data_IF_977308493267
#
_entry.id   IF_977308493267
#
_cell.length_a   1.000
_cell.length_b   1.000
_cell.length_c   1.000
_cell.angle_alpha   90.00
_cell.angle_beta   90.00
_cell.angle_gamma   90.00
#
_symmetry.space_group_name_H-M   'P 1'
#
loop_
_entity.id
_entity.type
_entity.pdbx_description
1 polymer ?
#
# COMPACT_ATOMS: atom_id res chain seq x y z
N UNK A 1 48.19 -32.87 -44.19
CA UNK A 1 46.84 -33.49 -43.90
C UNK A 1 47.15 -32.56 -42.58
N UNK A 2 46.50 -31.35 -42.46
CA UNK A 2 45.56 -30.86 -40.69
C UNK A 2 44.82 -31.08 -40.52
N UNK A 3 44.76 -31.06 -39.24
CA UNK A 3 43.44 -31.19 -39.16
C UNK A 3 42.96 -30.01 -38.14
N UNK A 4 41.51 -29.42 -37.62
CA UNK A 4 41.81 -28.69 -37.18
C UNK A 4 41.23 -28.60 -36.06
N UNK A 5 41.93 -28.04 -34.48
CA UNK A 5 41.34 -28.05 -33.74
C UNK A 5 39.72 -27.73 -33.40
N UNK A 6 39.12 -28.34 -33.26
CA UNK A 6 37.34 -27.50 -32.31
C UNK A 6 37.42 -27.16 -31.17
N UNK A 7 37.61 -25.50 -31.18
CA UNK A 7 37.31 -25.08 -29.69
C UNK A 7 36.12 -25.10 -28.97
N UNK A 8 35.96 -25.95 -28.01
CA UNK A 8 34.22 -25.73 -27.35
C UNK A 8 34.34 -24.96 -26.35
N UNK A 9 33.14 -23.60 -26.53
CA UNK A 9 32.70 -22.73 -25.96
C UNK A 9 31.99 -23.36 -24.94
N UNK A 10 32.30 -23.62 -23.39
CA UNK A 10 31.40 -24.18 -22.36
C UNK A 10 30.95 -22.83 -21.83
N UNK A 11 29.42 -22.73 -22.37
CA UNK A 11 28.78 -21.51 -21.98
C UNK A 11 28.33 -21.71 -20.65
N UNK A 12 29.02 -21.27 -19.62
CA UNK A 12 28.63 -21.16 -18.15
C UNK A 12 27.06 -20.30 -17.52
N UNK A 13 26.21 -21.36 -17.81
CA UNK A 13 24.70 -20.59 -17.63
C UNK A 13 24.85 -20.37 -15.79
N UNK A 14 25.37 -19.43 -15.21
CA UNK A 14 25.09 -18.78 -13.96
C UNK A 14 23.84 -18.96 -13.80
N UNK A 15 23.07 -19.68 -13.20
CA UNK A 15 22.09 -19.99 -12.33
C UNK A 15 21.84 -19.15 -11.52
N UNK A 16 21.47 -18.09 -11.20
CA UNK A 16 21.10 -16.81 -10.74
C UNK A 16 19.72 -17.64 -9.44
N UNK A 17 20.11 -18.07 -8.62
CA UNK A 17 19.64 -19.13 -7.78
C UNK A 17 18.60 -17.78 -6.73
N UNK A 18 17.36 -17.36 -7.21
CA UNK A 18 16.58 -16.45 -7.12
C UNK A 18 15.84 -17.28 -5.78
N UNK A 19 16.95 -16.28 -4.53
CA UNK A 19 16.41 -16.55 -3.49
C UNK A 19 14.86 -16.12 -3.37
N UNK A 20 14.00 -16.98 -2.86
CA UNK A 20 12.50 -16.77 -2.57
C UNK A 20 12.86 -16.12 -0.91
N UNK A 21 13.33 -14.76 -1.13
CA UNK A 21 13.18 -14.20 0.42
C UNK A 21 11.47 -13.35 -0.16
N UNK A 22 10.77 -13.78 0.30
CA UNK A 22 9.36 -12.86 0.53
C UNK A 22 9.85 -11.77 1.47
N UNK A 23 10.26 -10.80 0.87
CA UNK A 23 10.38 -9.35 0.89
C UNK A 23 9.15 -8.48 0.96
N UNK A 24 8.87 -7.67 1.64
CA UNK A 24 7.86 -6.38 2.22
C UNK A 24 8.04 -4.77 1.78
N UNK A 25 8.63 -5.06 0.37
CA UNK A 25 9.34 -3.49 0.20
C UNK A 25 8.61 -2.21 -0.05
N UNK A 26 7.45 -3.09 0.48
CA UNK A 26 6.71 -1.64 0.16
C UNK A 26 5.38 -2.01 0.69
N UNK A 27 4.38 -1.28 0.73
CA UNK A 27 2.88 -1.19 1.38
C UNK A 27 1.95 -2.52 0.51
N UNK A 28 1.63 -3.18 1.35
CA UNK A 28 0.93 -4.61 1.17
C UNK A 28 1.88 -5.35 0.21
N UNK A 29 3.00 -5.34 0.99
CA UNK A 29 4.11 -6.69 -0.44
C UNK A 29 4.39 -6.62 -1.73
N UNK A 30 4.77 -7.18 -2.02
CA UNK A 30 5.90 -7.13 -3.19
C UNK A 30 4.69 -7.02 -4.31
N UNK A 31 3.70 -6.89 -4.42
CA UNK A 31 3.22 -6.90 -5.52
C UNK A 31 1.64 -6.23 -4.87
N UNK A 32 1.74 -5.55 -4.03
CA UNK A 32 0.76 -4.51 -3.20
C UNK A 32 -0.72 -5.19 -3.05
N UNK A 33 -0.74 -6.19 -2.60
CA UNK A 33 -1.71 -7.45 -3.06
C UNK A 33 -2.07 -8.01 -1.65
N UNK A 34 -1.14 -7.85 -0.53
CA UNK A 34 -1.16 -8.21 0.58
C UNK A 34 -1.29 -9.73 0.79
N UNK A 35 -1.25 -10.51 -0.59
CA UNK A 35 -0.98 -12.14 -0.43
C UNK A 35 0.14 -12.64 -0.85
N UNK A 36 0.28 -13.87 0.04
CA UNK A 36 2.10 -14.12 0.03
C UNK A 36 1.62 -15.63 0.11
N UNK A 37 2.49 -16.60 -0.92
CA UNK A 37 2.84 -18.31 -0.76
C UNK A 37 4.25 -18.02 0.15
N UNK A 38 4.02 -18.63 1.90
CA UNK A 38 4.87 -19.02 2.13
C UNK A 38 4.91 -20.89 2.85
N UNK A 39 5.49 -21.82 2.24
CA UNK A 39 4.79 -22.66 2.48
C UNK A 39 6.11 -23.54 3.60
N UNK A 40 7.41 -22.76 3.60
CA UNK A 40 8.05 -22.68 4.49
C UNK A 40 7.88 -22.41 6.38
N UNK A 41 7.01 -21.60 6.32
CA UNK A 41 6.11 -20.96 7.61
C UNK A 41 4.53 -21.51 7.18
N UNK A 42 3.82 -22.46 7.44
CA UNK A 42 2.47 -23.12 7.34
C UNK A 42 1.10 -22.50 8.60
N UNK A 43 2.07 -21.76 9.42
CA UNK A 43 1.02 -21.20 10.39
C UNK A 43 0.38 -22.57 10.76
N UNK A 44 0.27 -23.76 11.25
CA UNK A 44 -1.04 -24.59 11.64
C UNK A 44 -1.13 -24.71 13.10
N UNK A 45 -0.13 -23.88 13.96
CA UNK A 45 -0.58 -23.33 15.16
C UNK A 45 -0.33 -21.87 15.39
N UNK A 46 -1.01 -20.88 16.07
CA UNK A 46 -0.66 -19.91 16.24
C UNK A 46 0.02 -19.52 17.43
N UNK A 47 1.00 -19.63 18.16
CA UNK A 47 1.18 -18.95 19.53
C UNK A 47 0.64 -17.98 20.01
N UNK A 48 -0.28 -17.90 21.45
CA UNK A 48 -0.95 -16.74 21.77
C UNK A 48 0.26 -16.00 22.42
N UNK A 49 1.36 -16.59 22.96
CA UNK A 49 2.66 -15.31 23.49
C UNK A 49 3.57 -15.58 22.02
N UNK A 50 3.77 -14.40 21.25
CA UNK A 50 4.66 -14.47 20.16
C UNK A 50 5.55 -13.98 20.53
N UNK A 51 6.74 -14.44 20.00
CA UNK A 51 8.28 -14.48 20.01
C UNK A 51 9.01 -13.20 19.59
N UNK A 52 8.91 -12.36 20.79
CA UNK A 52 9.58 -11.12 19.99
C UNK A 52 11.23 -11.01 19.82
N UNK A 53 11.58 -10.92 18.38
CA UNK A 53 12.37 -10.95 17.89
C UNK A 53 14.06 -9.59 18.69
N UNK A 54 13.39 -8.32 18.64
CA UNK A 54 13.40 -7.34 19.06
C UNK A 54 12.18 -6.09 18.82
N UNK A 55 12.89 -5.20 19.76
CA UNK A 55 11.51 -4.25 20.11
C UNK A 55 12.15 -2.98 20.09
N UNK A 56 12.09 -1.52 19.71
CA UNK A 56 12.20 -0.14 19.65
C UNK A 56 11.36 0.63 20.05
N UNK A 57 11.56 1.66 20.56
CA UNK A 57 10.66 2.78 21.05
C UNK A 57 10.54 3.49 19.51
N UNK A 58 9.79 3.95 19.18
CA UNK A 58 9.02 5.08 17.99
C UNK A 58 8.21 6.50 18.34
N UNK A 59 8.38 6.75 17.40
CA UNK A 59 7.51 8.50 17.36
C UNK A 59 6.07 8.02 16.57
N UNK A 60 5.26 8.90 16.88
CA UNK A 60 3.86 9.04 16.34
C UNK A 60 4.25 8.93 14.54
N UNK A 61 2.75 8.39 14.42
CA UNK A 61 2.59 8.10 12.74
C UNK A 61 1.73 6.67 12.80
N UNK A 62 0.94 6.69 11.72
CA UNK A 62 0.28 5.54 11.02
C UNK A 62 1.14 4.73 9.65
N UNK A 63 2.12 5.45 9.02
CA UNK A 63 2.89 4.73 8.28
C UNK A 63 3.42 3.49 8.82
N UNK A 64 2.80 2.56 7.44
CA UNK A 64 3.49 1.04 7.81
C UNK A 64 5.02 0.61 7.34
N UNK A 65 5.72 -0.24 8.29
CA UNK A 65 6.48 -0.72 8.27
C UNK A 65 6.85 -1.14 6.66
N UNK A 66 8.36 -1.63 6.38
CA UNK A 66 8.64 -2.30 5.49
C UNK A 66 9.78 -3.33 5.36
N UNK A 67 10.03 -4.42 5.31
CA UNK A 67 10.92 -5.09 4.79
C UNK A 67 11.68 -5.55 3.37
N UNK A 68 13.12 -5.19 3.49
CA UNK A 68 13.65 -5.45 2.17
C UNK A 68 14.98 -5.53 2.40
N UNK A 69 15.71 -6.77 1.90
CA UNK A 69 16.56 -7.82 2.52
C UNK A 69 16.90 -8.04 3.87
N UNK A 70 18.16 -7.00 4.03
CA UNK A 70 18.23 -6.82 5.29
C UNK A 70 17.85 -5.86 6.10
N UNK A 71 17.10 -4.82 5.62
CA UNK A 71 16.35 -3.83 6.34
C UNK A 71 15.19 -3.88 6.85
N UNK A 72 15.06 -3.00 7.63
CA UNK A 72 13.79 -3.15 8.23
C UNK A 72 13.46 -1.28 8.13
N UNK A 73 12.73 -0.95 7.46
CA UNK A 73 12.13 0.46 7.48
C UNK A 73 10.62 0.88 7.54
N UNK A 74 10.95 2.20 8.30
CA UNK A 74 10.04 3.44 8.83
C UNK A 74 9.14 4.28 8.72
N UNK A 75 8.81 4.66 9.32
CA UNK A 75 9.05 6.14 9.01
C UNK A 75 7.94 6.70 10.63
N UNK A 76 8.48 7.74 11.21
CA UNK A 76 7.86 8.46 12.25
C UNK A 76 7.90 9.98 12.62
N UNK A 77 7.25 10.08 13.42
CA UNK A 77 7.58 11.48 13.93
C UNK A 77 8.28 12.38 14.78
N UNK A 78 9.75 13.07 14.86
CA UNK A 78 10.57 13.32 15.54
C UNK A 78 10.41 14.91 15.27
N UNK A 79 10.28 15.64 16.06
CA UNK A 79 10.19 16.81 16.87
C UNK A 79 9.68 17.95 15.65
N UNK A 80 8.79 17.10 15.27
CA UNK A 80 8.02 18.45 14.16
C UNK A 80 8.62 17.98 12.76
N UNK A 81 8.95 17.32 12.60
CA UNK A 81 9.53 16.60 11.20
C UNK A 81 8.91 14.73 11.18
N UNK A 82 9.27 14.72 9.98
CA UNK A 82 8.55 13.40 9.26
C UNK A 82 9.65 12.92 8.98
N UNK A 83 10.32 11.44 9.96
CA UNK A 83 11.47 11.19 9.51
C UNK A 83 11.40 9.90 9.02
N UNK A 84 12.10 8.97 8.11
CA UNK A 84 12.61 7.80 7.65
C UNK A 84 13.85 7.30 8.32
N UNK A 85 13.67 5.97 9.10
CA UNK A 85 14.25 5.25 9.29
C UNK A 85 15.15 4.04 8.73
N UNK A 86 15.90 3.27 8.58
CA UNK A 86 16.77 2.19 7.98
C UNK A 86 17.08 1.87 8.91
N UNK A 87 16.55 0.65 9.93
CA UNK A 87 17.35 -0.14 10.51
C UNK A 87 17.91 -1.64 10.31
N UNK A 88 19.01 -1.97 10.67
CA UNK A 88 19.30 -3.71 10.70
C UNK A 88 18.10 -4.55 10.98
N UNK A 89 17.77 -5.50 10.23
CA UNK A 89 16.84 -6.17 10.21
C UNK A 89 16.87 -6.99 11.41
N UNK A 90 18.10 -8.12 11.12
CA UNK A 90 18.56 -9.15 12.62
C UNK A 90 18.28 -8.10 14.00
N UNK A 91 18.79 -7.17 14.28
CA UNK A 91 19.05 -6.32 15.15
C UNK A 91 18.26 -5.36 15.91
N UNK A 92 17.78 -5.29 14.98
CA UNK A 92 16.83 -3.63 15.53
C UNK A 92 17.55 -2.20 15.36
N UNK A 93 19.12 -2.37 14.89
CA UNK A 93 19.90 -0.77 15.09
C UNK A 93 19.64 -0.17 14.18
N UNK A 94 19.53 1.27 14.50
CA UNK A 94 19.48 2.08 13.16
C UNK A 94 20.32 2.21 12.89
N UNK A 95 20.47 1.85 11.06
CA UNK A 95 21.87 2.19 10.33
C UNK A 95 21.92 3.73 10.29
N UNK A 96 20.85 4.05 9.80
CA UNK A 96 20.45 5.83 9.48
C UNK A 96 19.56 6.16 9.79
N UNK A 97 18.79 7.71 9.83
CA UNK A 97 17.76 8.41 9.68
C UNK A 97 17.57 9.38 8.74
N UNK A 98 16.87 9.83 7.90
CA UNK A 98 16.99 11.32 7.26
C UNK A 98 15.39 12.18 7.62
N UNK A 99 15.58 13.34 7.42
CA UNK A 99 14.20 14.29 7.32
C UNK A 99 13.40 13.94 6.32
N UNK A 100 12.23 14.00 6.01
CA UNK A 100 11.22 13.99 4.85
C UNK A 100 10.60 15.01 4.62
N UNK A 101 9.85 15.73 5.78
CA UNK A 101 9.04 17.13 5.29
C UNK A 101 8.84 17.11 6.77
N UNK A 102 8.20 18.56 6.81
CA UNK A 102 7.65 18.91 8.12
C UNK A 102 6.58 18.07 8.78
N UNK A 103 6.03 17.61 9.92
CA UNK A 103 4.84 17.35 10.21
C UNK A 103 3.94 18.12 10.08
N UNK A 104 2.64 17.74 9.51
CA UNK A 104 2.01 18.46 9.45
C UNK A 104 0.72 18.10 10.90
N UNK A 105 -0.34 19.02 11.04
CA UNK A 105 -1.43 18.90 12.15
C UNK A 105 -2.22 18.37 11.85
N UNK A 106 -3.00 17.70 12.44
CA UNK A 106 -4.24 16.98 11.99
C UNK A 106 -5.65 17.09 12.82
N UNK A 107 -6.30 17.88 12.67
CA UNK A 107 -7.61 18.04 13.35
C UNK A 107 -7.90 16.17 13.82
N UNK A 108 -7.60 16.20 15.34
CA UNK A 108 -8.35 15.11 16.43
C UNK A 108 -8.22 13.87 15.82
N UNK A 109 -8.52 12.84 15.93
CA UNK A 109 -8.29 11.42 16.78
C UNK A 109 -7.95 10.60 15.85
N UNK A 110 -7.28 10.86 14.95
CA UNK A 110 -6.77 9.95 13.78
C UNK A 110 -4.81 9.90 14.00
N UNK A 111 -4.91 11.07 15.09
CA UNK A 111 -2.83 11.11 15.60
C UNK A 111 -2.43 12.10 14.71
N UNK A 112 -0.74 12.11 14.84
CA UNK A 112 0.42 13.05 14.13
C UNK A 112 1.14 11.84 13.13
N UNK A 113 1.83 12.46 12.55
CA UNK A 113 2.95 11.60 11.81
C UNK A 113 2.96 11.22 10.65
N UNK A 114 3.78 10.63 9.93
CA UNK A 114 3.51 10.14 8.45
C UNK A 114 2.72 9.01 8.24
N UNK A 115 1.64 8.90 7.21
CA UNK A 115 0.95 7.66 6.93
C UNK A 115 1.32 7.56 5.82
N UNK A 116 1.80 7.84 4.94
CA UNK A 116 2.44 7.35 3.73
C UNK A 116 3.71 6.01 4.24
N UNK A 117 3.45 4.95 3.48
CA UNK A 117 4.34 3.71 3.55
C UNK A 117 5.70 4.22 2.72
N UNK A 118 6.89 4.19 3.30
CA UNK A 118 8.01 4.06 2.39
C UNK A 118 7.94 2.87 1.33
N UNK A 119 8.89 2.93 0.07
CA UNK A 119 9.31 2.09 -0.76
C UNK A 119 10.94 1.92 -1.11
N UNK A 120 11.18 0.44 -0.73
CA UNK A 120 12.48 0.32 -1.29
C UNK A 120 12.69 -0.59 -3.09
N UNK A 121 13.14 -0.35 -3.91
CA UNK A 121 13.91 -0.61 -4.91
C UNK A 121 15.28 -0.95 -5.12
N UNK A 122 15.52 -1.71 -5.20
CA UNK A 122 17.59 -1.67 -5.28
C UNK A 122 18.22 -0.92 -4.16
N UNK A 123 18.43 0.00 -4.47
CA UNK A 123 19.61 0.57 -3.45
C UNK A 123 18.97 1.44 -3.20
N UNK A 124 18.10 1.79 -3.45
CA UNK A 124 16.98 3.40 -3.37
C UNK A 124 16.24 2.96 -1.90
N UNK A 125 15.42 3.73 -1.73
CA UNK A 125 14.60 4.43 -0.60
C UNK A 125 14.17 5.40 -0.69
N UNK A 126 12.37 5.39 -1.03
CA UNK A 126 11.49 6.37 -1.49
C UNK A 126 10.60 6.88 -0.69
N UNK A 127 10.52 7.91 0.28
CA UNK A 127 9.73 8.65 1.05
C UNK A 127 8.52 9.32 0.80
N UNK A 128 7.17 9.69 1.65
CA UNK A 128 6.65 10.75 1.25
C UNK A 128 6.09 11.44 2.63
N UNK A 129 5.92 12.60 2.80
CA UNK A 129 5.92 13.23 3.96
C UNK A 129 3.97 13.90 3.71
N UNK A 130 3.28 13.40 4.68
CA UNK A 130 2.01 13.96 4.81
C UNK A 130 1.92 15.56 4.12
N UNK A 131 2.74 16.46 4.38
CA UNK A 131 2.79 17.59 3.49
C UNK A 131 3.26 17.80 2.19
N UNK A 132 3.34 16.46 1.30
CA UNK A 132 4.16 16.60 -0.08
C UNK A 132 5.22 17.06 -0.49
N UNK A 133 6.05 16.28 0.53
CA UNK A 133 7.79 15.96 0.22
C UNK A 133 7.84 15.44 -0.36
N UNK A 134 8.44 14.72 -1.21
CA UNK A 134 8.59 13.51 -1.96
C UNK A 134 10.47 13.36 -1.92
N UNK A 135 11.15 12.55 -1.46
CA UNK A 135 12.44 11.93 -1.59
C UNK A 135 12.80 10.85 -1.64
N UNK A 136 13.92 10.92 -2.53
CA UNK A 136 14.53 9.41 -2.54
C UNK A 136 16.13 9.09 -1.92
N UNK A 137 16.57 8.30 -1.11
CA UNK A 137 17.67 8.13 -0.89
C UNK A 137 18.14 7.11 -0.99
N UNK A 138 19.21 7.12 -1.13
CA UNK A 138 20.42 5.61 -0.94
C UNK A 138 20.12 5.09 0.60
N UNK A 139 19.93 3.59 -0.24
CA UNK A 139 19.35 2.86 0.86
C UNK A 139 20.62 2.81 1.97
N UNK A 140 21.98 2.64 1.26
CA UNK A 140 23.22 2.41 1.81
C UNK A 140 23.41 3.29 3.34
N UNK A 141 23.46 4.60 2.59
CA UNK A 141 23.61 5.49 3.71
C UNK A 141 22.83 6.37 3.70
N UNK A 142 21.77 6.54 3.56
CA UNK A 142 20.61 7.82 3.32
C UNK A 142 20.85 9.60 2.96
N UNK A 143 21.80 9.18 2.13
CA UNK A 143 22.24 10.62 1.26
C UNK A 143 21.15 10.66 0.16
N UNK A 144 20.78 11.92 0.60
CA UNK A 144 19.73 12.26 -1.01
C UNK A 144 19.98 12.09 -1.91
N UNK A 145 19.11 11.46 -2.99
CA UNK A 145 19.43 11.74 -4.23
C UNK A 145 18.88 12.44 -5.15
N UNK A 146 17.41 12.58 -4.82
CA UNK A 146 16.91 13.56 -5.52
C UNK A 146 15.67 13.66 -4.09
N UNK A 147 14.71 15.02 -4.68
CA UNK A 147 13.83 15.12 -4.36
C UNK A 147 12.52 16.15 -4.93
N UNK A 148 11.36 16.11 -5.06
CA UNK A 148 10.51 17.00 -5.30
C UNK A 148 9.18 17.54 -4.32
N UNK A 149 8.67 18.64 -4.52
CA UNK A 149 7.57 19.65 -3.77
C UNK A 149 6.98 18.92 -4.35
N UNK A 150 5.21 18.73 -3.52
CA UNK A 150 3.88 19.10 -4.61
C UNK A 150 3.27 20.22 -4.75
N UNK A 151 3.45 21.06 -3.86
CA UNK A 151 3.29 22.67 -3.72
C UNK A 151 4.24 23.14 -4.49
N UNK A 152 5.69 23.27 -4.57
CA UNK A 152 6.72 24.38 -5.34
C UNK A 152 6.55 23.67 -6.43
N UNK A 153 6.65 22.33 -6.97
CA UNK A 153 6.80 21.98 -8.24
C UNK A 153 5.72 22.09 -8.82
N UNK A 154 4.69 21.67 -8.47
CA UNK A 154 3.30 21.30 -8.93
C UNK A 154 1.75 22.08 -8.79
N UNK A 155 2.18 23.16 -7.56
CA UNK A 155 1.01 24.22 -7.28
C UNK A 155 -0.07 22.72 -6.49
N UNK A 156 0.53 22.00 -6.17
CA UNK A 156 -0.82 20.96 -5.23
C UNK A 156 -0.59 21.44 -3.93
N UNK A 157 -1.41 22.35 -3.58
CA UNK A 157 -1.39 22.97 -2.07
C UNK A 157 -1.93 22.03 -1.73
N UNK A 158 -1.29 21.63 0.07
CA UNK A 158 -2.32 21.22 0.84
C UNK A 158 -2.52 22.33 2.41
N UNK A 159 -3.78 22.58 2.43
CA UNK A 159 -4.41 23.09 3.32
C UNK A 159 -4.67 22.66 4.97
N UNK A 160 -4.35 21.71 4.94
CA UNK A 160 -4.79 20.93 6.31
C UNK A 160 -6.30 21.59 6.77
N UNK A 161 -6.15 21.83 8.33
CA UNK A 161 -7.22 21.82 9.35
C UNK A 161 -7.58 23.30 8.73
N UNK A 162 -7.12 23.82 8.28
CA UNK A 162 -6.66 26.04 7.52
C UNK A 162 -7.37 25.78 6.62
N UNK A 163 -8.72 25.31 6.30
CA UNK A 163 -9.56 25.48 5.29
C UNK A 163 -9.22 26.85 4.99
N UNK A 164 -8.84 27.95 4.01
CA UNK A 164 -8.53 28.94 3.67
C UNK A 164 -9.92 29.52 2.57
N UNK A 165 -11.42 28.59 2.11
CA UNK A 165 -11.97 28.53 2.01
C UNK A 165 -12.68 27.47 2.39
N UNK A 166 -13.48 27.89 3.73
CA UNK A 166 -14.80 27.08 4.37
C UNK A 166 -16.09 26.60 3.39
N UNK A 167 -16.14 26.93 2.13
CA UNK A 167 -17.43 26.92 1.65
C UNK A 167 -16.33 25.58 0.07
N UNK A 168 -15.34 25.28 0.06
CA UNK A 168 -14.56 24.78 -0.80
C UNK A 168 -14.50 23.34 -0.57
N UNK A 169 -15.40 22.73 -1.73
CA UNK A 169 -15.92 20.98 -1.66
C UNK A 169 -13.54 20.57 -2.00
N UNK A 170 -13.03 21.46 -2.62
CA UNK A 170 -11.79 20.95 -3.05
C UNK A 170 -11.03 20.55 -2.16
N UNK A 171 -10.96 21.03 -1.29
CA UNK A 171 -9.95 21.30 0.17
C UNK A 171 -10.55 19.89 0.91
N UNK A 172 -11.30 19.05 1.07
CA UNK A 172 -11.93 18.25 1.15
C UNK A 172 -10.98 16.94 1.15
N UNK A 173 -10.61 16.81 -0.11
CA UNK A 173 -9.90 15.50 -0.39
C UNK A 173 -8.70 15.44 -0.08
N UNK A 174 -7.73 16.92 0.60
CA UNK A 174 -6.56 17.01 0.79
C UNK A 174 -6.61 17.26 2.52
N UNK A 175 -7.80 17.16 3.29
CA UNK A 175 -7.68 17.37 4.83
C UNK A 175 -6.78 16.74 5.67
N UNK A 176 -6.45 15.52 5.16
CA UNK A 176 -5.33 14.69 6.10
C UNK A 176 -4.42 14.37 5.45
N UNK A 177 -3.74 15.19 4.59
CA UNK A 177 -2.55 15.41 4.18
C UNK A 177 -2.35 14.75 2.86
N UNK A 178 -1.47 14.13 2.02
CA UNK A 178 -1.15 13.61 1.15
C UNK A 178 -0.75 12.10 1.78
N UNK A 179 -1.76 11.12 1.67
CA UNK A 179 -1.28 10.01 2.70
C UNK A 179 -1.40 8.43 1.26
N UNK A 180 -1.81 8.59 -0.02
CA UNK A 180 -1.74 7.77 -1.25
C UNK A 180 0.03 7.56 -1.13
N UNK A 181 0.53 5.83 -1.34
CA UNK A 181 1.69 5.96 -1.29
C UNK A 181 2.11 5.93 -2.70
N UNK A 182 3.35 6.35 -3.48
CA UNK A 182 3.68 5.80 -4.30
C UNK A 182 4.11 4.19 -4.84
N UNK A 183 3.93 4.17 -6.42
CA UNK A 183 4.47 2.73 -6.97
C UNK A 183 5.06 2.85 -8.12
N UNK A 184 6.06 1.43 -8.01
CA UNK A 184 7.03 1.39 -9.05
C UNK A 184 6.93 0.21 -10.14
N UNK A 185 6.72 0.67 -11.56
CA UNK A 185 6.84 -0.31 -12.31
C UNK A 185 8.30 0.01 -13.04
N UNK A 186 9.00 -1.09 -13.76
CA UNK A 186 10.45 -1.08 -14.40
C UNK A 186 10.84 -0.03 -13.52
N UNK A 187 11.71 0.94 -14.51
CA UNK A 187 12.32 2.80 -14.51
C UNK A 187 11.45 3.45 -13.73
N UNK A 188 10.44 3.48 -13.82
CA UNK A 188 8.99 4.60 -13.13
C UNK A 188 9.10 4.65 -12.07
N UNK A 189 8.76 5.49 -11.54
CA UNK A 189 7.59 6.13 -9.77
C UNK A 189 6.55 6.31 -10.18
N UNK A 190 5.37 6.10 -9.91
CA UNK A 190 4.02 7.02 -9.85
C UNK A 190 3.77 7.37 -8.69
N UNK A 191 3.76 8.76 -8.60
CA UNK A 191 3.44 9.15 -7.48
C UNK A 191 2.05 10.32 -7.39
N UNK A 192 1.27 10.44 -6.27
CA UNK A 192 -0.33 10.90 -6.50
C UNK A 192 -0.02 12.15 -6.22
N UNK A 193 0.26 12.99 -6.92
CA UNK A 193 0.35 14.32 -6.55
C UNK A 193 -0.86 15.10 -6.43
N UNK A 194 -1.75 15.20 -7.13
CA UNK A 194 -2.78 15.80 -7.00
C UNK A 194 -2.94 16.91 -7.56
N UNK A 195 -1.89 17.34 -8.42
CA UNK A 195 -2.98 18.92 -9.11
C UNK A 195 -3.24 18.91 -10.48
N UNK A 196 -4.44 19.54 -10.24
CA UNK A 196 -5.68 19.85 -11.46
C UNK A 196 -5.12 20.11 -12.68
N UNK A 197 -3.71 21.22 -12.50
CA UNK A 197 -3.27 21.98 -13.33
C UNK A 197 -2.06 21.43 -14.12
N UNK A 198 -1.55 20.61 -13.16
CA UNK A 198 0.16 20.07 -13.40
C UNK A 198 -0.23 18.08 -13.42
N UNK A 199 -1.34 17.72 -13.36
CA UNK A 199 -1.23 16.14 -13.07
C UNK A 199 -1.82 15.74 -11.82
N UNK A 200 -2.81 14.78 -11.38
CA UNK A 200 -2.76 13.89 -10.72
C UNK A 200 -2.18 13.34 -9.80
N UNK A 201 -1.86 12.08 -11.17
CA UNK A 201 -0.83 10.90 -11.07
C UNK A 201 0.45 11.51 -12.09
N UNK A 202 1.62 11.21 -11.17
CA UNK A 202 2.61 11.79 -12.06
C UNK A 202 3.88 10.75 -11.96
N UNK A 203 4.56 10.27 -13.28
CA UNK A 203 5.54 9.64 -13.38
C UNK A 203 6.70 10.43 -13.40
N UNK A 204 7.52 9.86 -12.86
CA UNK A 204 9.10 10.25 -12.30
C UNK A 204 10.18 9.24 -13.05
N UNK A 205 11.75 9.52 -13.46
CA UNK A 205 12.33 8.48 -13.25
C UNK A 205 12.77 8.02 -12.05
N UNK A 206 12.40 6.90 -11.55
CA UNK A 206 13.04 5.94 -10.14
C UNK A 206 14.39 6.30 -9.74
N UNK A 207 15.27 7.03 -10.63
CA UNK A 207 17.01 7.08 -10.50
C UNK A 207 17.13 8.63 -10.87
N UNK A 208 16.48 9.58 -11.19
CA UNK A 208 16.71 10.69 -11.04
C UNK A 208 16.40 12.27 -10.65
N UNK A 209 14.61 11.54 -10.33
CA UNK A 209 13.34 12.36 -9.95
C UNK A 209 13.66 13.17 -11.76
N UNK A 210 13.28 13.08 -12.46
CA UNK A 210 13.11 13.44 -13.70
C UNK A 210 11.68 13.27 -14.05
N UNK A 211 10.94 14.17 -14.24
CA UNK A 211 9.47 14.01 -14.59
C UNK A 211 9.12 13.61 -15.90
N UNK A 212 8.73 12.11 -16.51
CA UNK A 212 8.59 11.51 -17.87
C UNK A 212 6.88 12.23 -18.08
N UNK A 213 6.16 11.71 -17.31
CA UNK A 213 4.57 12.15 -17.69
C UNK A 213 3.73 12.57 -16.63
N UNK A 214 2.68 13.49 -16.77
CA UNK A 214 1.70 13.73 -15.75
C UNK A 214 0.09 13.24 -16.73
N UNK A 215 -0.74 13.02 -16.15
CA UNK A 215 -1.79 12.63 -16.25
C UNK A 215 -3.56 12.92 -15.26
N UNK A 216 -4.16 13.50 -15.83
CA UNK A 216 -5.55 13.72 -15.20
C UNK A 216 -5.51 15.01 -14.24
N UNK A 217 -6.30 15.54 -14.35
CA UNK A 217 -6.71 17.14 -13.55
C UNK A 217 -7.79 17.24 -12.00
N UNK A 218 -7.92 15.98 -11.39
CA UNK A 218 -8.22 15.31 -9.75
C UNK A 218 -7.52 15.95 -9.06
N UNK A 219 -8.25 16.40 -8.18
CA UNK A 219 -7.34 16.46 -7.10
C UNK A 219 -7.21 14.66 -6.47
N UNK A 220 -6.01 14.47 -6.20
CA UNK A 220 -6.26 13.58 -5.28
C UNK A 220 -6.82 13.22 -3.92
N UNK A 221 -7.03 11.51 -3.91
CA UNK A 221 -7.82 11.51 -1.97
C UNK A 221 -6.66 10.70 -1.48
N UNK A 222 -6.47 9.66 -1.08
CA UNK A 222 -5.68 9.22 0.09
C UNK A 222 -5.62 7.44 -0.37
N UNK A 223 -6.37 7.20 -1.29
CA UNK A 223 -5.73 5.90 -1.93
C UNK A 223 -4.67 5.93 -2.84
N UNK A 224 -3.59 4.81 -2.76
CA UNK A 224 -2.34 4.77 -2.88
C UNK A 224 -2.62 3.91 -4.72
N UNK A 225 -1.19 4.65 -5.22
CA UNK A 225 -1.38 3.97 -6.69
C UNK A 225 -0.89 2.47 -6.78
N UNK A 226 -1.80 1.63 -7.78
CA UNK A 226 -1.34 0.01 -8.16
C UNK A 226 -1.46 -0.15 -9.96
N UNK A 227 0.12 -1.06 -9.60
CA UNK A 227 0.17 -0.98 -11.25
C UNK A 227 0.07 -2.53 -11.56
N UNK A 228 -0.80 -3.08 -12.81
CA UNK A 228 -1.17 -4.12 -13.36
C UNK A 228 -1.30 -4.18 -14.73
N UNK A 229 -1.45 -5.38 -15.31
CA UNK A 229 -2.06 -5.63 -16.45
C UNK A 229 -3.60 -5.74 -16.57
N UNK A 230 -3.93 -5.13 -17.73
CA UNK A 230 -5.29 -4.60 -17.27
C UNK A 230 -5.85 -4.99 -18.97
N UNK A 231 -6.20 -5.62 -19.78
CA UNK A 231 -6.65 -5.99 -20.72
C UNK A 231 -5.44 -6.28 -21.82
N UNK A 232 -4.77 -6.77 -21.62
CA UNK A 232 -3.37 -6.57 -22.44
C UNK A 232 -2.27 -5.37 -22.35
N UNK A 233 -2.88 -4.50 -21.61
CA UNK A 233 -1.98 -3.20 -21.19
C UNK A 233 -1.30 -3.14 -19.95
N UNK A 234 -0.19 -2.71 -19.44
CA UNK A 234 0.22 -2.23 -18.04
C UNK A 234 -0.03 -0.80 -17.85
N UNK A 235 -0.70 -0.72 -16.71
CA UNK A 235 -1.50 0.05 -16.34
C UNK A 235 -1.20 0.52 -14.70
N UNK A 236 -1.06 2.15 -14.34
CA UNK A 236 -0.93 2.54 -13.04
C UNK A 236 -2.54 3.19 -12.86
N UNK A 237 -2.75 2.52 -12.12
CA UNK A 237 -4.41 2.55 -11.48
C UNK A 237 -4.57 3.71 -10.38
N UNK A 238 -5.49 4.91 -10.55
CA UNK A 238 -5.49 5.39 -9.17
C UNK A 238 -6.76 6.03 -9.03
N UNK A 239 -6.96 5.25 -7.74
CA UNK A 239 -8.77 6.30 -7.20
C UNK A 239 -8.45 7.51 -6.87
N UNK A 240 -8.59 8.90 -6.96
CA UNK A 240 -8.99 10.15 -7.00
C UNK A 240 -10.04 10.28 -5.89
N UNK A 241 -10.16 12.00 -5.99
CA UNK A 241 -10.69 12.51 -5.64
C UNK A 241 -12.20 12.31 -5.95
N UNK A 242 -12.32 12.29 -7.42
CA UNK A 242 -13.24 12.72 -8.25
C UNK A 242 -13.22 11.35 -8.96
N UNK A 243 -12.64 10.67 -9.63
CA UNK A 243 -12.75 9.37 -10.30
C UNK A 243 -11.97 8.13 -10.13
N UNK A 244 -12.16 7.13 -10.75
CA UNK A 244 -11.16 6.07 -10.39
C UNK A 244 -10.22 6.25 -12.15
N UNK A 245 -9.18 6.04 -12.41
CA UNK A 245 -8.26 6.13 -13.92
C UNK A 245 -7.16 4.86 -13.50
N UNK A 246 -7.48 4.43 -15.37
CA UNK A 246 -6.19 4.07 -15.64
C UNK A 246 -5.27 3.99 -16.45
N UNK A 247 -4.11 4.48 -16.55
CA UNK A 247 -3.38 5.34 -17.30
C UNK A 247 -1.75 4.39 -17.76
N UNK A 248 -1.39 4.47 -18.83
CA UNK A 248 -0.75 3.47 -19.53
C UNK A 248 0.39 4.27 -19.01
N UNK A 249 1.49 2.97 -18.42
CA UNK A 249 2.71 3.40 -17.53
C UNK A 249 3.78 4.01 -18.43
N UNK A 250 4.01 3.83 -19.40
CA UNK A 250 4.77 4.25 -20.72
C UNK A 250 4.48 5.16 -21.23
N UNK A 251 3.50 5.85 -21.81
CA UNK A 251 2.99 7.18 -21.97
C UNK A 251 2.27 7.85 -21.33
N UNK A 252 1.81 7.82 -20.29
CA UNK A 252 0.92 8.75 -19.68
C UNK A 252 -0.56 8.95 -20.01
N UNK A 253 -1.14 8.11 -21.06
CA UNK A 253 -2.60 8.04 -21.44
C UNK A 253 -3.25 7.74 -20.58
N UNK A 254 -4.44 8.40 -20.39
CA UNK A 254 -5.41 8.03 -20.02
C UNK A 254 -6.21 7.04 -20.42
N UNK A 255 -6.52 5.67 -20.06
CA UNK A 255 -6.96 4.94 -20.90
C UNK A 255 -8.31 4.76 -21.07
N UNK A 256 -8.63 4.81 -19.25
CA UNK A 256 -10.51 4.64 -19.16
C UNK A 256 -10.18 5.49 -17.86
N UNK A 257 -11.44 6.03 -17.42
CA UNK A 257 -12.10 6.77 -16.69
C UNK A 257 -13.04 6.47 -16.25
N UNK A 258 -13.57 6.04 -14.55
CA UNK A 258 -14.61 6.16 -14.03
C UNK A 258 -14.83 6.84 -12.65
N UNK A 259 -16.46 7.57 -12.94
CA UNK A 259 -16.69 8.76 -11.94
C UNK A 259 -17.15 8.04 -10.54
N UNK A 260 -16.26 8.47 -9.58
CA UNK A 260 -16.43 7.72 -8.27
C UNK A 260 -17.04 8.85 -7.43
N UNK A 261 -18.42 8.91 -7.13
CA UNK A 261 -18.74 10.19 -6.16
C UNK A 261 -18.73 9.90 -4.96
N UNK A 262 -18.23 9.91 -3.84
CA UNK A 262 -17.71 9.75 -2.88
C UNK A 262 -18.37 11.24 -1.56
N UNK A 263 -18.81 10.93 -0.69
CA UNK A 263 -19.04 12.16 0.81
C UNK A 263 -17.61 12.08 0.68
N UNK A 264 -17.16 14.07 0.76
CA UNK A 264 -16.08 14.55 0.68
C UNK A 264 -14.85 14.17 0.20
N UNK A 265 -15.25 13.31 -0.79
CA UNK A 265 -14.41 12.93 -2.16
C UNK A 265 -13.21 11.95 -1.16
N UNK A 266 -13.47 11.23 -0.12
CA UNK A 266 -12.65 10.59 1.02
C UNK A 266 -12.44 8.87 0.33
N UNK A 267 -11.62 8.86 -0.78
CA UNK A 267 -11.05 7.28 -1.09
C UNK A 267 -10.14 6.74 -0.59
N UNK A 268 -10.08 6.40 0.03
CA UNK A 268 -9.14 6.03 1.19
C UNK A 268 -8.83 4.82 0.57
N UNK A 269 -9.66 3.77 0.51
CA UNK A 269 -9.33 2.06 -0.25
C UNK A 269 -8.62 2.44 -1.24
N UNK A 270 -7.62 1.59 -1.52
CA UNK A 270 -6.71 1.53 -2.81
C UNK A 270 -7.04 0.42 -3.67
N UNK A 271 -7.29 0.69 -4.96
CA UNK A 271 -8.11 -0.56 -5.95
C UNK A 271 -7.18 -1.68 -5.92
N UNK A 272 -7.92 -2.59 -6.28
CA UNK A 272 -7.65 -4.27 -5.85
C UNK A 272 -7.83 -4.52 -7.52
N UNK A 273 -6.23 -5.06 -7.97
CA UNK A 273 -6.28 -5.18 -9.38
C UNK A 273 -6.08 -6.95 -9.57
N UNK A 274 -7.39 -7.83 -10.17
CA UNK A 274 -7.18 -9.38 -10.53
C UNK A 274 -7.86 -9.71 -11.98
N UNK A 275 -6.89 -10.11 -12.52
CA UNK A 275 -6.56 -10.18 -13.99
C UNK A 275 -7.49 -8.88 -14.59
N UNK A 276 -8.20 -8.73 -15.44
CA UNK A 276 -8.91 -7.57 -16.27
C UNK A 276 -9.77 -6.84 -14.97
N UNK A 277 -10.00 -7.03 -14.27
CA UNK A 277 -10.48 -6.34 -13.01
C UNK A 277 -9.74 -5.46 -12.21
N UNK A 278 -10.88 -4.64 -11.63
CA UNK A 278 -10.76 -3.51 -10.81
C UNK A 278 -11.51 -3.85 -9.30
N UNK A 279 -11.04 -3.77 -8.20
CA UNK A 279 -12.24 -3.79 -7.59
C UNK A 279 -12.29 -2.47 -6.96
N UNK A 280 -13.21 -1.48 -5.86
CA UNK A 280 -12.99 -0.29 -4.94
C UNK A 280 -14.12 -0.77 -3.89
N UNK A 281 -13.85 0.01 -2.91
CA UNK A 281 -14.60 0.36 -2.02
C UNK A 281 -14.46 1.36 -0.89
N UNK A 282 -15.80 1.86 -0.53
CA UNK A 282 -15.92 2.95 0.19
C UNK A 282 -17.25 3.17 1.02
N UNK A 283 -17.33 4.16 2.03
CA UNK A 283 -18.60 4.26 2.69
C UNK A 283 -19.65 4.56 2.40
N UNK A 284 -19.47 5.30 1.08
CA UNK A 284 -20.54 6.23 -0.25
C UNK A 284 -21.17 5.16 -1.38
N UNK A 285 -20.05 4.29 -1.74
CA UNK A 285 -20.50 3.54 -2.64
C UNK A 285 -20.58 2.18 -2.43
N UNK A 286 -20.06 1.88 -1.31
CA UNK A 286 -20.44 0.09 -1.04
C UNK A 286 -18.99 0.03 -1.59
N UNK A 287 -18.73 -1.53 -1.88
CA UNK A 287 -17.88 -2.13 -2.82
C UNK A 287 -18.18 -2.42 -4.10
N UNK A 288 -17.38 -1.83 -5.34
CA UNK A 288 -17.69 -2.21 -6.35
C UNK A 288 -16.92 -3.04 -7.61
N UNK A 289 -17.23 -3.76 -7.93
CA UNK A 289 -15.62 -4.94 -8.90
C UNK A 289 -16.19 -4.10 -10.50
N UNK A 290 -15.49 -3.38 -11.12
CA UNK A 290 -15.36 -3.50 -12.63
C UNK A 290 -14.58 -3.96 -13.70
N UNK A 291 -14.55 -4.27 -14.65
CA UNK A 291 -14.33 -5.08 -15.81
C UNK A 291 -13.84 -4.77 -16.89
N UNK A 292 -12.57 -4.20 -17.51
CA UNK A 292 -11.70 -3.34 -17.68
C UNK A 292 -11.62 -4.35 -19.45
N UNK A 293 -11.64 -3.77 -20.54
CA UNK A 293 -12.18 -4.65 -22.00
C UNK A 293 -11.51 -3.61 -23.10
N UNK A 294 -11.41 -4.17 -23.93
CA UNK A 294 -10.94 -3.32 -24.98
C UNK A 294 -9.55 -3.13 -25.42
N UNK A 295 -8.88 -3.01 -26.89
CA UNK A 295 -7.72 -2.36 -27.23
C UNK A 295 -7.46 -1.37 -26.61
N UNK A 296 -5.99 -0.82 -26.37
CA UNK A 296 -5.43 0.63 -25.88
C UNK A 296 -5.61 0.99 -27.48
N UNK A 297 -5.81 2.89 -28.04
CA UNK A 297 -6.31 3.23 -26.57
C UNK A 297 -7.45 3.44 -26.18
N UNK A 298 -8.95 2.31 -26.72
CA UNK A 298 -9.93 2.67 -26.57
C UNK A 298 -10.09 1.82 -25.67
N UNK A 299 -9.97 1.62 -24.55
CA UNK A 299 -9.86 0.54 -23.25
C UNK A 299 -11.22 1.09 -22.73
N UNK A 300 -12.51 0.23 -22.38
CA UNK A 300 -13.89 0.39 -21.58
C UNK A 300 -13.78 -0.07 -20.39
N UNK A 301 -14.56 0.49 -19.67
CA UNK A 301 -15.11 0.24 -17.91
C UNK A 301 -16.32 -0.21 -17.78
N UNK A 302 -16.52 -1.37 -17.58
CA UNK A 302 -18.00 -1.76 -17.32
C UNK A 302 -18.22 -2.76 -15.96
N UNK A 303 -19.00 -2.08 -14.74
CA UNK A 303 -19.38 -1.99 -13.39
C UNK A 303 -19.82 -4.35 -13.87
N UNK A 304 -19.32 -4.95 -13.44
CA UNK A 304 -19.18 -6.52 -13.09
C UNK A 304 -20.22 -6.76 -12.11
N UNK A 305 -19.67 -5.69 -10.97
CA UNK A 305 -20.96 -6.07 -9.50
C UNK A 305 -20.95 -4.91 -8.59
N UNK A 306 -21.89 -4.92 -7.80
CA UNK A 306 -22.08 -3.81 -6.37
C UNK A 306 -22.68 -4.80 -5.52
N UNK A 307 -21.96 -4.09 -4.84
CA UNK A 307 -22.31 -4.69 -3.25
C UNK A 307 -22.74 -3.34 -2.37
N UNK A 308 -23.81 -2.34 -2.48
CA UNK A 308 -24.07 -1.38 -1.53
C UNK A 308 -23.98 -1.23 -0.15
N UNK A 309 -23.86 -2.34 0.08
CA UNK A 309 -24.20 -2.78 1.76
C UNK A 309 -22.78 -2.55 2.28
N UNK A 310 -21.83 -3.46 1.53
CA UNK A 310 -20.08 -3.46 1.73
C UNK A 310 -19.73 -2.13 1.73
N UNK A 311 -20.09 -1.42 2.77
CA UNK A 311 -19.20 -0.23 2.92
C UNK A 311 -18.09 -0.19 4.28
N UNK A 312 -16.60 0.36 3.45
CA UNK A 312 -15.72 0.08 4.14
C UNK A 312 -15.10 1.65 4.23
N UNK A 313 -14.09 1.74 5.66
CA UNK A 313 -13.99 3.41 5.78
C UNK A 313 -12.60 3.50 5.27
N UNK A 314 -11.93 2.83 5.70
CA UNK A 314 -10.27 3.11 5.48
C UNK A 314 -9.76 1.85 5.03
N UNK A 315 -10.53 0.34 5.31
CA UNK A 315 -9.74 -1.03 5.03
C UNK A 315 -10.17 -0.95 3.60
N UNK A 316 -8.57 -1.56 2.75
CA UNK A 316 -8.44 -1.66 1.50
C UNK A 316 -8.80 -3.24 1.36
N UNK A 317 -9.41 -4.05 0.61
CA UNK A 317 -9.77 -5.01 0.41
C UNK A 317 -8.70 -6.53 -0.01
N UNK A 318 -8.51 -7.68 0.44
CA UNK A 318 -7.58 -8.30 -0.11
C UNK A 318 -8.28 -9.27 -0.43
N UNK A 319 -7.99 -9.76 -1.62
CA UNK A 319 -8.30 -10.72 -3.17
C UNK A 319 -7.09 -12.13 -2.63
N UNK A 320 -7.71 -13.12 -2.37
CA UNK A 320 -6.81 -14.50 -2.79
C UNK A 320 -8.02 -15.17 -3.20
N UNK A 321 -7.53 -15.60 -4.96
CA UNK A 321 -8.15 -16.14 -5.89
C UNK A 321 -9.43 -16.17 -5.82
N UNK A 322 -10.83 -16.80 -5.59
CA UNK A 322 -12.17 -16.38 -5.84
C UNK A 322 -12.87 -15.32 -4.47
N UNK A 323 -11.97 -15.43 -3.71
CA UNK A 323 -12.56 -14.60 -2.12
C UNK A 323 -11.92 -13.45 -2.23
N UNK A 324 -12.87 -12.40 -1.53
CA UNK A 324 -12.02 -11.27 -1.04
C UNK A 324 -12.26 -11.04 0.66
N UNK A 325 -11.71 -10.62 1.33
CA UNK A 325 -11.26 -10.46 2.67
C UNK A 325 -11.77 -9.00 2.88
N UNK A 326 -12.63 -7.90 3.49
CA UNK A 326 -12.87 -6.72 3.32
C UNK A 326 -13.55 -6.76 5.02
N UNK A 327 -13.22 -5.51 5.67
CA UNK A 327 -14.02 -5.21 6.83
C UNK A 327 -15.12 -4.69 6.31
N UNK A 328 -16.39 -5.13 6.71
CA UNK A 328 -17.97 -4.78 6.83
C UNK A 328 -18.05 -3.12 7.49
N UNK A 329 -19.20 -2.60 7.24
CA UNK A 329 -19.87 -1.39 7.75
C UNK A 329 -20.05 -1.22 9.07
N UNK A 330 -19.99 -0.14 9.70
CA UNK A 330 -20.21 0.71 10.97
C UNK A 330 -19.16 0.59 11.57
N UNK A 331 -19.07 1.17 13.31
CA UNK A 331 -18.12 1.63 13.63
C UNK A 331 -17.69 0.09 14.73
N UNK A 332 -17.87 -0.45 14.51
CA UNK A 332 -17.46 -2.33 15.05
C UNK A 332 -17.58 -2.85 13.63
N UNK A 333 -16.78 -2.74 12.76
CA UNK A 333 -16.76 -3.58 11.79
C UNK A 333 -16.45 -4.38 11.73
N UNK A 334 -17.27 -5.29 10.86
CA UNK A 334 -17.25 -7.12 10.50
C UNK A 334 -15.72 -7.26 9.83
N UNK A 335 -15.36 -8.56 9.86
CA UNK A 335 -14.21 -9.36 9.17
C UNK A 335 -15.11 -10.25 8.09
N UNK A 336 -15.33 -10.22 6.79
CA UNK A 336 -15.97 -10.34 5.95
C UNK A 336 -15.25 -10.98 4.68
N UNK A 337 -16.04 -12.11 4.38
CA UNK A 337 -15.31 -12.59 3.26
C UNK A 337 -16.89 -12.31 1.90
N UNK A 338 -16.46 -12.14 0.91
CA UNK A 338 -17.44 -12.09 0.03
C UNK A 338 -16.69 -12.92 -1.48
N UNK A 339 -17.06 -13.29 -2.45
CA UNK A 339 -17.01 -14.28 -4.03
C UNK A 339 -16.39 -12.64 -4.75
N UNK A 340 -15.58 -13.45 -5.09
CA UNK A 340 -14.97 -12.59 -6.25
C UNK A 340 -15.59 -12.19 -7.28
N UNK A 341 -16.42 -13.47 -7.80
CA UNK A 341 -17.32 -13.15 -8.77
C UNK A 341 -18.50 -12.42 -8.81
N UNK A 342 -19.04 -12.18 -8.10
CA UNK A 342 -20.70 -11.88 -7.82
C UNK A 342 -20.71 -11.04 -6.19
N UNK A 343 -19.87 -10.81 -5.53
CA UNK A 343 -19.68 -9.72 -4.57
C UNK A 343 -20.76 -9.99 -3.18
N UNK A 344 -21.26 -11.67 -3.27
CA UNK A 344 -21.68 -11.62 -2.18
C UNK A 344 -21.58 -12.04 -1.15
N UNK A 345 -21.73 -12.06 0.50
CA UNK A 345 -21.05 -12.21 1.42
C UNK A 345 -21.48 -13.83 1.64
N UNK A 346 -20.20 -14.02 2.11
CA UNK A 346 -20.00 -15.82 1.92
C UNK A 346 -20.27 -16.16 3.20
N UNK A 347 -19.61 -15.40 3.96
CA UNK A 347 -19.30 -15.08 5.90
C UNK A 347 -19.01 -13.50 6.30
N UNK A 348 -19.23 -13.87 7.43
CA UNK A 348 -18.80 -12.24 8.51
C UNK A 348 -18.70 -12.72 9.88
N UNK A 349 -17.68 -12.16 10.33
CA UNK A 349 -17.50 -12.49 11.84
C UNK A 349 -17.21 -10.77 12.67
N UNK A 350 -17.95 -10.47 13.82
CA UNK A 350 -17.89 -9.11 14.68
C UNK A 350 -16.35 -8.73 15.13
N UNK A 351 -15.90 -8.05 15.56
CA UNK A 351 -14.86 -6.93 16.45
C UNK A 351 -13.73 -7.24 16.18
N UNK A 352 -13.64 -6.18 14.75
CA UNK A 352 -12.49 -5.70 13.68
C UNK A 352 -12.58 -4.28 14.24
N UNK A 353 -12.87 -3.72 15.17
CA UNK A 353 -13.22 -2.29 15.70
C UNK A 353 -13.74 -1.05 14.32
N UNK A 354 -12.58 -0.24 14.37
CA UNK A 354 -13.13 0.52 13.43
C UNK A 354 -12.20 0.89 11.85
N UNK A 355 -11.32 -0.32 12.20
CA UNK A 355 -9.98 -0.19 11.26
C UNK A 355 -9.69 -2.25 11.12
N UNK A 356 -9.12 -2.59 10.41
CA UNK A 356 -8.15 -3.83 10.16
C UNK A 356 -7.19 -3.96 9.26
N UNK A 357 -6.24 -4.22 8.95
CA UNK A 357 -5.31 -4.57 8.14
C UNK A 357 -5.45 -6.29 7.67
N UNK A 358 -5.26 -6.50 6.53
CA UNK A 358 -5.65 -8.01 6.27
C UNK A 358 -4.42 -8.21 4.81
N UNK A 359 -3.97 -9.59 5.83
CA UNK A 359 -2.68 -10.05 4.91
C UNK A 359 -3.08 -11.68 4.70
N UNK A 360 -3.03 -12.23 3.40
CA UNK A 360 -3.27 -13.18 3.62
C UNK A 360 -2.00 -14.28 2.85
N UNK A 361 -2.00 -15.37 3.82
CA UNK A 361 -0.27 -15.59 3.95
C UNK A 361 -0.60 -17.54 4.08
N UNK A 362 -0.53 -18.35 2.76
CA UNK A 362 -1.18 -19.40 2.33
C UNK A 362 -2.62 -19.01 2.43
N UNK A 363 -3.25 -20.40 3.25
CA UNK A 363 -4.45 -20.97 3.43
C UNK A 363 -5.13 -19.77 4.85
N UNK A 364 -4.88 -18.93 5.18
CA UNK A 364 -4.69 -18.44 6.42
C UNK A 364 -4.90 -16.46 5.93
N UNK A 365 -5.85 -15.99 7.13
CA UNK A 365 -6.00 -14.76 7.26
C UNK A 365 -5.59 -14.02 7.79
N UNK A 366 -5.35 -13.15 8.42
CA UNK A 366 -4.20 -12.42 9.08
C UNK A 366 -5.08 -10.95 9.26
N UNK A 367 -5.99 -10.92 9.97
CA UNK A 367 -6.61 -9.47 10.27
C UNK A 367 -6.11 -8.91 11.37
N UNK A 368 -5.14 -7.93 11.60
CA UNK A 368 -4.92 -7.04 12.62
C UNK A 368 -5.74 -5.61 12.61
N UNK A 369 -6.42 -6.08 13.66
CA UNK A 369 -7.46 -4.87 14.03
C UNK A 369 -6.96 -3.21 14.74
N UNK A 370 -7.34 -2.24 14.78
CA UNK A 370 -7.25 -1.29 15.28
C UNK A 370 -6.77 -1.31 16.78
N UNK A 371 -7.35 -1.80 17.52
CA UNK A 371 -7.03 -2.06 19.11
C UNK A 371 -5.61 -3.09 18.50
N UNK A 372 -4.90 -3.85 17.59
CA UNK A 372 -3.79 -4.13 18.28
C UNK A 372 -3.91 -5.47 18.19
N UNK A 373 -5.18 -6.38 18.23
CA UNK A 373 -5.46 -7.64 18.35
C UNK A 373 -5.31 -8.23 16.97
N UNK A 374 -4.86 -9.70 16.48
CA UNK A 374 -4.68 -9.86 15.56
C UNK A 374 -5.41 -11.60 15.80
N UNK A 375 -6.75 -11.68 14.56
CA UNK A 375 -7.29 -12.59 14.32
C UNK A 375 -6.42 -13.64 13.28
N UNK A 376 -6.98 -14.53 13.34
CA UNK A 376 -6.24 -15.58 12.40
C UNK A 376 -7.47 -16.47 11.79
N UNK A 377 -7.90 -16.52 11.06
CA UNK A 377 -8.81 -17.29 10.47
C UNK A 377 -8.45 -18.38 8.76
N UNK A 378 -9.28 -19.31 8.65
CA UNK A 378 -8.74 -20.14 7.42
C UNK A 378 -9.65 -19.08 6.04
N UNK A 379 -8.80 -18.97 5.38
CA UNK A 379 -8.92 -18.32 4.00
C UNK A 379 -9.81 -19.28 3.19
N UNK A 380 -11.20 -19.13 3.84
CA UNK A 380 -11.91 -20.48 3.03
C UNK A 380 -13.28 -19.18 2.91
N UNK A 381 -14.32 -19.96 1.75
CA UNK A 381 -15.33 -19.18 1.30
C UNK A 381 -16.35 -19.89 2.47
N UNK A 382 -16.22 -21.53 2.72
CA UNK A 382 -17.33 -21.64 3.08
C UNK A 382 -17.76 -21.10 4.75
N UNK A 383 -16.88 -20.87 5.90
CA UNK A 383 -17.59 -20.27 6.90
C UNK A 383 -16.22 -19.85 7.78
N UNK A 384 -16.31 -18.60 8.40
CA UNK A 384 -15.24 -18.17 9.53
C UNK A 384 -15.15 -19.67 10.22
N UNK A 385 -13.68 -19.58 10.18
CA UNK A 385 -13.07 -20.68 10.96
C UNK A 385 -11.63 -19.80 11.62
N UNK A 386 -12.17 -19.65 12.81
CA UNK A 386 -10.65 -18.52 13.65
C UNK A 386 -9.96 -20.01 13.59
N UNK A 387 -8.29 -20.16 13.52
CA UNK A 387 -7.21 -20.48 13.87
C UNK A 387 -6.81 -20.18 15.13
N UNK A 388 -6.21 -18.60 15.12
CA UNK A 388 -5.60 -18.42 16.12
C UNK A 388 -6.26 -16.81 17.00
N UNK A 389 -6.17 -16.23 17.71
CA UNK A 389 -6.70 -14.96 18.36
C UNK A 389 -5.25 -14.20 19.40
N UNK A 390 -4.68 -13.05 19.79
CA UNK A 390 -4.03 -12.73 20.01
C UNK A 390 -3.81 -11.35 20.47
N UNK A 391 -3.30 -10.71 21.64
CA UNK A 391 -3.07 -9.02 21.56
C UNK A 391 -1.59 -8.84 20.98
N UNK A 392 -1.24 -8.23 19.80
CA UNK A 392 -0.03 -8.25 18.56
C UNK A 392 0.87 -7.21 19.46
N UNK A 393 -0.14 -5.85 19.53
CA UNK A 393 0.99 -4.64 19.40
C UNK A 393 -0.21 -3.71 20.17
N UNK A 394 -0.41 -2.15 20.96
CA UNK A 394 -0.81 -1.24 21.13
C UNK A 394 -1.70 -0.69 20.00
N UNK A 395 -2.48 0.44 20.31
CA UNK A 395 -3.36 0.79 19.42
C UNK A 395 -2.74 0.94 17.98
N UNK A 396 -3.19 0.46 16.71
CA UNK A 396 -2.51 1.00 15.16
C UNK A 396 -3.68 0.89 14.38
N UNK A 397 -2.96 1.39 13.07
CA UNK A 397 -3.55 1.54 11.78
C UNK A 397 -2.49 1.34 10.56
N UNK A 398 -1.48 1.07 11.46
CA UNK A 398 -0.28 0.85 10.50
C UNK A 398 -0.42 -0.92 10.04
N UNK A 399 -0.41 -1.36 8.94
CA UNK A 399 -0.42 -2.95 7.87
C UNK A 399 0.93 -3.75 8.25
N UNK A 400 1.04 -4.60 9.17
CA UNK A 400 2.36 -5.40 9.54
C UNK A 400 3.07 -5.53 8.26
N UNK A 401 4.36 -5.83 8.04
CA UNK A 401 5.14 -6.35 7.59
C UNK A 401 5.40 -7.73 7.32
N UNK A 402 5.46 -8.62 6.19
CA UNK A 402 6.02 -9.81 6.62
C UNK A 402 7.17 -10.57 5.71
N UNK A 403 7.85 -11.42 6.40
CA UNK A 403 9.02 -11.88 5.87
C UNK A 403 9.49 -13.12 6.62
N UNK A 404 9.15 -14.36 5.82
CA UNK A 404 9.84 -15.55 6.29
C UNK A 404 9.15 -16.31 7.48
N UNK A 405 7.86 -16.21 7.91
CA UNK A 405 7.55 -16.26 9.15
C UNK A 405 7.42 -15.27 10.28
N UNK A 406 8.58 -14.08 9.85
CA UNK A 406 8.49 -12.91 10.75
C UNK A 406 7.45 -11.74 10.46
N UNK A 407 7.17 -11.15 11.31
CA UNK A 407 6.41 -9.92 11.64
C UNK A 407 7.06 -8.87 11.83
N UNK A 408 6.99 -7.57 11.10
CA UNK A 408 7.14 -6.34 11.31
C UNK A 408 6.17 -5.42 12.05
N UNK A 409 6.05 -4.82 13.27
CA UNK A 409 4.51 -4.16 13.38
C UNK A 409 4.82 -3.51 14.01
N UNK A 410 4.36 -2.18 13.73
CA UNK A 410 4.40 -0.98 14.56
C UNK A 410 2.97 -0.45 14.94
N UNK A 411 3.07 0.18 16.31
CA UNK A 411 2.31 0.55 16.93
C UNK A 411 3.08 2.72 17.24
N UNK A 412 1.46 2.99 17.83
CA UNK A 412 1.54 4.19 18.47
C UNK A 412 3.05 4.78 19.14
N UNK A 413 3.71 3.62 19.51
CA UNK A 413 5.26 3.77 20.29
C UNK A 413 6.20 3.08 20.25
N UNK A 414 5.53 1.79 19.47
CA UNK A 414 7.07 0.80 19.49
C UNK A 414 7.25 0.28 18.02
N UNK A 415 8.06 -0.21 17.17
CA UNK A 415 8.39 -0.92 16.50
C UNK A 415 8.73 -2.30 16.78
N UNK A 416 8.45 -3.85 16.67
CA UNK A 416 8.83 -4.75 16.95
C UNK A 416 8.76 -5.76 15.90
N UNK A 417 9.61 -6.22 15.75
CA UNK A 417 10.01 -8.42 14.93
C UNK A 417 9.81 -9.25 16.18
N UNK A 418 8.54 -10.08 15.46
CA UNK A 418 8.16 -11.08 16.18
C UNK A 418 8.16 -12.31 15.31
N UNK A 419 7.90 -13.47 15.95
CA UNK A 419 7.07 -14.83 14.90
C UNK A 419 6.06 -15.23 15.92
N UNK A 420 5.21 -15.94 15.23
CA UNK A 420 3.81 -16.14 15.87
C UNK A 420 3.98 -18.36 16.17
N UNK A 421 5.09 -18.88 15.20
CA UNK A 421 4.90 -20.12 15.97
C UNK A 421 6.44 -20.34 16.85
#
# INVERSE_FOLDING_TARGET
MKIPAQLALITALAASTLSSHADWPQWRGPHRTAVVKDPAHPFTKINADPKNLWQIDVGPGQSSPIIAGDAAVYMDGINGQEVIHVLDLKTGKERWKAQVGPMVEFQNAYGEGPRCTPLVDEDRVYAQSCGGEFRCYSLKDGKQLWAISFEKDFGAKWFGNKNPDPGSKETASRRHGNNGSAAIDGDRIFVPVGSPENGTLIAFNKLTGAKLWAAGSDNTAYSSVVVGTLAGVRQAVHLTGDAMMGVNVATGEILWREIVKTGAKRNVATPVLDGDTVTIASTSIGTIRYRISGKAPEQTIAKAWENKEMKTVIGTPTQSGNLIFTIGPGNKCDLVCLGAEDGTERWKTPGMGDYASITVINDKVFALNSNGELVVAQADGSAFKETGRLQLCAKTWASPAYDNGRFLVKDGSKLTLLTLD
#
